data_IF_317219815065
#
_entry.id   IF_317219815065
#
_cell.length_a   1.000
_cell.length_b   1.000
_cell.length_c   1.000
_cell.angle_alpha   90.00
_cell.angle_beta   90.00
_cell.angle_gamma   90.00
#
_symmetry.space_group_name_H-M   'P 1'
#
loop_
_entity.id
_entity.type
_entity.pdbx_description
1 polymer ?
#
# COMPACT_ATOMS: atom_id res chain seq x y z
N UNK A 1 5.30 14.73 5.35
CA UNK A 1 3.50 14.35 4.90
C UNK A 1 3.00 13.84 5.39
N UNK A 2 1.89 13.67 5.81
CA UNK A 2 1.01 12.77 6.92
C UNK A 2 0.53 11.56 6.16
N UNK A 3 0.38 10.65 6.57
CA UNK A 3 -0.35 9.32 6.43
C UNK A 3 -1.66 9.93 5.27
N UNK A 4 -1.59 9.50 4.03
CA UNK A 4 -3.11 9.73 3.13
C UNK A 4 -3.79 8.46 3.97
N UNK A 5 -3.48 7.49 4.22
CA UNK A 5 -5.01 6.30 4.32
C UNK A 5 -4.84 5.32 2.81
N UNK A 6 -3.87 6.36 1.86
CA UNK A 6 -4.02 5.35 0.49
C UNK A 6 -3.22 4.35 0.16
N UNK A 7 -3.01 3.13 1.12
CA UNK A 7 -3.02 1.76 0.81
C UNK A 7 -1.93 1.54 0.27
N UNK A 8 -0.63 2.62 0.23
CA UNK A 8 0.88 2.53 -0.23
C UNK A 8 1.43 1.31 -0.04
N UNK A 9 1.69 1.68 1.88
CA UNK A 9 2.50 0.77 2.39
C UNK A 9 1.80 -0.73 2.99
N UNK A 10 0.53 -0.85 2.04
CA UNK A 10 -0.35 -2.29 2.71
C UNK A 10 0.03 -3.09 0.80
N UNK A 11 -0.03 -2.27 -0.13
CA UNK A 11 -0.42 -3.26 -1.31
C UNK A 11 1.32 -3.24 -2.13
N UNK A 12 1.87 -1.71 -1.82
CA UNK A 12 3.05 -0.97 -2.71
C UNK A 12 4.18 -2.38 -2.30
N UNK A 13 4.65 -2.41 -1.19
CA UNK A 13 5.96 -3.31 -0.77
C UNK A 13 5.79 -4.80 -1.49
N UNK A 14 7.21 -5.07 -1.98
CA UNK A 14 7.76 -6.77 -2.15
C UNK A 14 8.40 -6.54 -0.18
N UNK A 15 7.66 -7.02 0.59
CA UNK A 15 8.05 -7.05 2.00
C UNK A 15 7.64 -8.80 2.17
N UNK A 16 9.03 -9.16 1.71
CA UNK A 16 9.41 -10.29 1.81
C UNK A 16 9.33 -11.35 3.36
N UNK A 17 9.71 -10.36 4.00
CA UNK A 17 9.03 -10.65 5.78
C UNK A 17 7.73 -10.80 5.81
N UNK A 18 6.87 -10.15 5.53
CA UNK A 18 4.99 -10.35 5.14
C UNK A 18 4.47 -11.33 4.10
N UNK A 19 5.60 -11.88 3.33
CA UNK A 19 5.31 -13.11 1.98
C UNK A 19 4.22 -12.41 1.07
N UNK A 20 4.21 -11.08 1.04
CA UNK A 20 3.16 -10.23 0.73
C UNK A 20 3.44 -9.60 -0.87
N UNK A 21 3.06 -10.35 -2.08
CA UNK A 21 3.55 -9.86 -3.27
C UNK A 21 3.26 -8.35 -3.72
N UNK A 22 4.13 -7.46 -4.48
CA UNK A 22 3.46 -6.66 -5.26
C UNK A 22 2.21 -6.60 -5.97
N UNK A 23 1.52 -5.18 -5.51
CA UNK A 23 -0.18 -5.22 -6.23
C UNK A 23 -0.81 -5.82 -5.51
N UNK A 24 -0.72 -7.27 -4.32
CA UNK A 24 -1.58 -7.95 -4.02
C UNK A 24 -1.62 -7.12 -2.48
N UNK A 25 -3.16 -6.64 -2.20
CA UNK A 25 -3.50 -6.11 -0.66
C UNK A 25 -2.92 -7.32 0.36
N UNK A 26 -2.04 -6.60 1.22
CA UNK A 26 -2.06 -7.19 2.47
C UNK A 26 -3.38 -7.77 3.32
N UNK A 27 -3.23 -8.32 3.92
CA UNK A 27 -4.24 -9.24 4.90
C UNK A 27 -4.92 -8.23 5.75
N UNK A 28 -4.22 -7.66 6.15
CA UNK A 28 -5.22 -6.08 7.60
C UNK A 28 -5.70 -5.12 6.53
N UNK A 29 -5.43 -5.00 5.54
CA UNK A 29 -6.25 -4.09 4.71
C UNK A 29 -8.01 -4.60 4.33
N UNK A 30 -8.93 -3.95 5.20
CA UNK A 30 -10.56 -3.68 4.66
C UNK A 30 -10.66 -3.51 3.30
N UNK A 31 -11.74 -3.43 3.19
CA UNK A 31 -12.37 -3.34 1.99
C UNK A 31 -12.50 -1.76 1.90
N UNK A 32 -12.21 -0.72 2.83
CA UNK A 32 -11.98 0.73 2.51
C UNK A 32 -10.63 0.94 2.19
N UNK A 33 -9.58 0.16 2.35
CA UNK A 33 -8.59 0.56 2.48
C UNK A 33 -7.68 0.99 3.40
N UNK A 34 -8.47 0.92 4.28
CA UNK A 34 -7.92 1.25 6.17
C UNK A 34 -6.62 -0.19 6.40
N UNK A 35 -5.72 -0.28 7.06
CA UNK A 35 -5.33 -0.87 7.56
C UNK A 35 -5.63 -1.25 9.27
N UNK A 36 -6.56 -2.25 9.25
CA UNK A 36 -7.15 -2.85 10.56
C UNK A 36 -6.21 -2.81 11.77
N UNK A 37 -5.16 -2.96 11.65
CA UNK A 37 -4.19 -2.76 12.40
C UNK A 37 -3.08 -1.67 12.95
N UNK A 38 -3.73 -0.42 12.42
CA UNK A 38 -2.90 0.70 12.25
C UNK A 38 -1.97 1.42 13.51
N UNK A 39 -2.50 1.15 14.46
CA UNK A 39 -2.14 1.01 15.65
C UNK A 39 -0.78 0.32 16.04
N UNK A 40 -1.07 -1.14 15.85
CA UNK A 40 -0.13 -2.53 15.77
C UNK A 40 0.77 -2.94 14.68
N UNK A 41 0.93 -1.81 13.92
CA UNK A 41 1.72 -2.31 12.61
C UNK A 41 3.11 -2.63 13.09
N UNK A 42 3.36 -3.63 12.77
CA UNK A 42 5.28 -4.19 12.39
C UNK A 42 6.18 -2.69 11.93
N UNK A 43 7.52 -3.52 12.72
CA UNK A 43 8.06 -2.19 12.42
C UNK A 43 8.94 -2.09 10.84
N UNK A 44 8.77 -3.41 9.99
CA UNK A 44 8.34 -2.83 8.36
C UNK A 44 7.57 -2.16 7.90
N UNK A 45 6.34 -1.80 8.59
CA UNK A 45 5.11 -0.88 8.36
C UNK A 45 5.51 0.53 8.60
N UNK A 46 6.40 0.59 9.68
CA UNK A 46 6.21 1.91 10.45
C UNK A 46 7.39 2.67 9.84
N UNK A 47 8.15 2.05 9.50
CA UNK A 47 9.71 2.44 8.32
C UNK A 47 9.30 2.83 7.25
N UNK A 48 8.06 2.13 6.68
CA UNK A 48 7.67 3.24 4.98
C UNK A 48 7.20 4.59 6.03
N UNK A 49 7.81 5.56 5.31
CA UNK A 49 7.49 6.81 5.68
C UNK A 49 6.11 7.01 4.61
N UNK A 50 5.86 7.89 5.10
CA UNK A 50 4.62 8.81 3.60
C UNK A 50 5.39 9.61 2.61
N UNK A 51 5.09 9.41 1.56
CA UNK A 51 6.17 10.32 0.68
C UNK A 51 5.24 10.39 -0.47
N UNK A 52 5.99 11.44 -1.85
CA UNK A 52 5.03 11.47 -3.29
C UNK A 52 3.94 10.73 -3.49
N UNK A 53 4.41 9.84 -3.44
CA UNK A 53 3.69 8.59 -3.74
C UNK A 53 2.05 8.09 -3.35
N UNK A 54 2.28 8.55 -2.08
CA UNK A 54 0.85 8.39 -1.31
C UNK A 54 0.01 9.03 -1.89
N UNK A 55 0.66 10.37 -2.68
CA UNK A 55 -0.45 11.47 -3.04
C UNK A 55 -0.91 11.00 -4.72
N UNK A 56 0.22 10.80 -5.42
CA UNK A 56 0.26 9.91 -6.42
C UNK A 56 -0.88 8.86 -6.93
N UNK A 57 -0.88 8.05 -5.64
CA UNK A 57 -1.41 6.69 -5.91
C UNK A 57 -2.87 6.98 -5.28
N UNK A 58 -3.79 8.00 -4.63
CA UNK A 58 -4.53 8.13 -4.42
C UNK A 58 -5.67 8.18 -5.24
N UNK A 59 -6.66 7.18 -4.76
CA UNK A 59 -7.78 7.37 -5.96
C UNK A 59 -9.50 6.63 -5.16
N UNK A 60 -10.50 6.42 -5.40
CA UNK A 60 -11.52 5.76 -4.74
C UNK A 60 -11.86 4.69 -4.34
N UNK A 61 -11.29 3.96 -5.45
CA UNK A 61 -11.28 2.51 -5.06
C UNK A 61 -9.95 1.96 -4.35
N UNK A 62 -9.48 0.86 -3.83
CA UNK A 62 -8.64 0.31 -3.37
C UNK A 62 -7.75 -0.85 -4.93
N UNK A 63 -8.56 -0.67 -6.00
CA UNK A 63 -8.49 -1.41 -7.50
C UNK A 63 -7.46 -0.52 -8.54
N UNK A 64 -7.45 0.89 -8.22
CA UNK A 64 -7.60 2.25 -8.82
C UNK A 64 -6.11 2.47 -8.30
N UNK A 65 -5.97 2.66 -6.69
CA UNK A 65 -4.75 3.11 -5.79
C UNK A 65 -3.69 1.82 -6.14
N UNK A 66 -3.87 0.50 -6.71
CA UNK A 66 -3.09 -1.14 -7.11
C UNK A 66 -2.66 -0.43 -8.66
N UNK A 67 -3.66 -0.03 -9.35
CA UNK A 67 -3.21 0.74 -10.78
C UNK A 67 -2.81 1.11 -10.79
N UNK A 68 -2.55 2.28 -9.71
CA UNK A 68 -2.26 3.79 -9.89
C UNK A 68 -0.54 3.18 -9.41
N UNK A 69 -0.39 2.45 -8.27
CA UNK A 69 1.01 2.21 -7.99
C UNK A 69 1.83 1.02 -8.56
N UNK A 70 1.34 0.03 -9.32
CA UNK A 70 2.46 -0.45 -10.62
C UNK A 70 1.99 0.21 -11.87
N UNK A 71 1.51 1.31 -11.91
CA UNK A 71 2.16 2.02 -13.01
C UNK A 71 3.00 3.08 -13.13
N UNK A 72 3.13 3.70 -11.58
CA UNK A 72 4.40 3.90 -11.63
C UNK A 72 5.79 3.46 -11.50
N UNK A 73 6.01 2.28 -11.40
CA UNK A 73 6.71 1.63 -11.35
C UNK A 73 7.06 1.08 -12.70
N UNK A 74 6.02 1.15 -13.66
CA UNK A 74 6.13 0.29 -15.12
C UNK A 74 6.11 -1.53 -14.46
N UNK A 75 5.32 -1.79 -13.47
CA UNK A 75 5.15 -3.31 -13.39
C UNK A 75 3.83 -3.74 -13.78
N UNK A 76 3.67 -4.92 -14.65
CA UNK A 76 2.88 -5.27 -14.79
C UNK A 76 1.99 -6.49 -13.56
N UNK A 77 0.70 -6.80 -13.76
CA UNK A 77 0.11 -7.62 -12.54
C UNK A 77 0.13 -8.90 -14.14
N UNK A 78 1.23 -10.13 -13.61
CA UNK A 78 1.04 -10.93 -14.95
C UNK A 78 0.11 -11.75 -14.47
#
# INVERSE_FOLDING_TARGET
MDCRRCATCCTAPDISTLAKPVGVPCQYLDTEGKCRIYSKRPAVCRNYLPDEICEIIDAPTLEQRVTNYLRIFSLRNE
#
